data_IF_825150106004
#
_entry.id   IF_825150106004
#
_cell.length_a   1.000
_cell.length_b   1.000
_cell.length_c   1.000
_cell.angle_alpha   90.00
_cell.angle_beta   90.00
_cell.angle_gamma   90.00
#
_symmetry.space_group_name_H-M   'P 1'
#
loop_
_entity.id
_entity.type
_entity.pdbx_description
1 polymer ?
#
# COMPACT_ATOMS: atom_id res chain seq x y z
N UNK A 1 2.79 10.44 10.42
CA UNK A 1 1.95 9.89 9.51
C UNK A 1 0.62 9.49 8.80
N UNK A 2 0.62 10.35 7.38
CA UNK A 2 -0.80 10.84 6.95
C UNK A 2 -1.06 10.15 5.96
N UNK A 3 -2.05 9.37 6.18
CA UNK A 3 -2.40 7.97 4.91
C UNK A 3 -3.59 8.80 4.16
N UNK A 4 -3.65 9.42 2.73
CA UNK A 4 -4.66 10.10 2.11
C UNK A 4 -5.41 9.42 1.18
N UNK A 5 -6.76 9.94 1.75
CA UNK A 5 -7.91 9.03 0.63
C UNK A 5 -8.50 10.03 -0.44
N UNK A 6 -8.27 10.17 -1.52
CA UNK A 6 -9.25 10.38 -2.73
C UNK A 6 -10.13 10.33 -2.95
N UNK A 7 -11.84 11.60 -3.11
CA UNK A 7 -12.81 11.17 -3.61
C UNK A 7 -12.44 10.76 -5.05
N UNK A 8 -12.75 9.35 -5.52
CA UNK A 8 -12.74 9.03 -6.61
C UNK A 8 -11.93 9.48 -7.72
N UNK A 9 -10.63 9.59 -7.25
CA UNK A 9 -9.43 9.68 -7.85
C UNK A 9 -9.37 9.16 -9.63
N UNK A 10 -9.81 8.74 -9.96
CA UNK A 10 -9.66 8.07 -11.73
C UNK A 10 -10.36 8.93 -12.49
N UNK A 11 -11.48 9.38 -11.57
CA UNK A 11 -12.97 10.41 -12.09
C UNK A 11 -12.76 11.75 -12.08
N UNK A 12 -11.91 12.00 -11.60
CA UNK A 12 -11.57 13.66 -11.01
C UNK A 12 -10.45 14.17 -12.20
N UNK A 13 -9.50 13.00 -13.17
CA UNK A 13 -8.95 13.66 -14.25
C UNK A 13 -9.16 14.28 -14.78
N UNK A 14 -8.84 15.82 -14.73
CA UNK A 14 -9.21 16.58 -16.12
C UNK A 14 -7.71 16.45 -17.47
N UNK A 15 -8.59 16.14 -18.17
CA UNK A 15 -7.76 15.31 -19.42
C UNK A 15 -7.04 16.48 -19.76
N UNK A 16 -7.58 17.59 -20.27
CA UNK A 16 -6.76 18.54 -20.74
C UNK A 16 -5.41 19.10 -19.88
N UNK A 17 -5.17 18.78 -18.20
CA UNK A 17 -4.50 18.89 -17.36
C UNK A 17 -3.07 17.97 -17.71
N UNK A 18 -3.74 16.63 -17.60
CA UNK A 18 -3.14 15.50 -18.09
C UNK A 18 -2.04 15.69 -19.50
N UNK A 19 -2.81 16.46 -20.35
CA UNK A 19 -2.11 16.39 -21.96
C UNK A 19 -0.94 17.18 -21.59
N UNK A 20 -1.22 18.63 -20.94
CA UNK A 20 -0.44 19.37 -20.43
C UNK A 20 0.79 18.70 -19.70
N UNK A 21 0.56 18.20 -18.89
CA UNK A 21 1.85 17.43 -18.19
C UNK A 21 2.57 16.36 -18.97
N UNK A 22 1.76 15.47 -19.81
CA UNK A 22 2.39 14.63 -21.16
C UNK A 22 3.34 15.96 -21.83
N UNK A 23 2.57 16.44 -22.07
CA UNK A 23 3.76 17.75 -22.93
C UNK A 23 5.26 18.13 -22.50
N UNK A 24 4.91 18.48 -21.40
CA UNK A 24 6.02 18.78 -20.30
C UNK A 24 7.06 17.59 -19.93
N UNK A 25 6.39 16.77 -20.18
CA UNK A 25 7.58 15.17 -19.75
C UNK A 25 7.73 15.03 -21.03
N UNK A 26 7.80 15.35 -22.75
CA UNK A 26 8.63 15.47 -23.77
C UNK A 26 7.75 14.48 -24.65
N UNK A 27 6.30 13.74 -24.49
CA UNK A 27 5.70 13.31 -25.35
C UNK A 27 5.59 13.75 -26.28
N UNK A 28 5.51 12.92 -27.79
CA UNK A 28 5.05 13.51 -29.31
C UNK A 28 3.26 14.39 -29.04
N UNK A 29 3.11 15.64 -29.44
CA UNK A 29 1.84 15.85 -29.65
C UNK A 29 0.63 14.92 -30.52
N UNK A 30 0.95 14.12 -31.21
CA UNK A 30 0.00 13.01 -31.98
C UNK A 30 -0.50 12.41 -30.68
N UNK A 31 0.52 11.53 -29.64
CA UNK A 31 0.27 10.61 -29.05
C UNK A 31 -0.62 11.55 -27.73
N UNK A 32 -0.59 12.59 -27.52
CA UNK A 32 -1.23 13.62 -26.72
C UNK A 32 -2.32 13.71 -27.22
N UNK A 33 -2.76 14.10 -28.44
CA UNK A 33 -3.97 14.25 -29.18
C UNK A 33 -4.85 12.83 -28.96
N UNK A 34 -4.06 11.63 -29.37
CA UNK A 34 -4.61 10.36 -28.98
C UNK A 34 -5.36 10.08 -27.78
N UNK A 35 -4.51 10.54 -26.96
CA UNK A 35 -4.60 10.22 -25.28
C UNK A 35 -5.88 11.10 -25.04
N UNK A 36 -5.96 12.33 -25.23
CA UNK A 36 -7.30 13.16 -25.12
C UNK A 36 -8.09 12.83 -25.94
N UNK A 37 -8.31 12.13 -27.42
CA UNK A 37 -9.76 11.64 -27.23
C UNK A 37 -9.69 10.50 -26.93
N UNK A 38 -9.23 9.70 -26.46
CA UNK A 38 -9.26 8.03 -25.94
C UNK A 38 -10.07 8.90 -23.93
N UNK A 39 -9.80 9.78 -23.71
CA UNK A 39 -10.08 10.93 -22.62
C UNK A 39 -11.26 11.50 -22.73
N UNK A 40 -11.97 11.97 -23.80
CA UNK A 40 -13.16 12.90 -23.97
C UNK A 40 -13.88 12.56 -24.80
N UNK A 41 -15.19 12.75 -24.87
CA UNK A 41 -16.12 12.60 -25.80
C UNK A 41 -16.39 10.81 -25.10
N UNK A 42 -16.88 10.22 -24.07
CA UNK A 42 -17.07 9.23 -24.54
C UNK A 42 -18.42 8.65 -23.74
N UNK A 43 -19.67 7.97 -24.75
CA UNK A 43 -20.53 7.90 -24.40
C UNK A 43 -19.99 6.83 -23.53
N UNK A 44 -21.46 6.71 -22.00
CA UNK A 44 -21.50 5.66 -20.97
C UNK A 44 -23.14 5.74 -20.51
N UNK A 45 -23.61 4.79 -21.00
CA UNK A 45 -24.57 3.77 -19.81
C UNK A 45 -24.93 2.46 -18.99
N UNK A 46 -25.28 2.57 -18.26
CA UNK A 46 -25.75 1.73 -17.39
C UNK A 46 -27.06 1.10 -17.70
N UNK A 47 -26.64 -0.56 -17.50
CA UNK A 47 -27.23 -1.41 -17.89
C UNK A 47 -27.65 -2.38 -17.10
N UNK A 48 -28.98 -2.68 -16.39
CA UNK A 48 -29.36 -3.14 -15.12
C UNK A 48 -30.38 -4.26 -15.87
N UNK A 49 -30.20 -5.39 -15.72
CA UNK A 49 -30.71 -6.75 -15.98
C UNK A 49 -31.80 -6.23 -17.34
N UNK A 50 -33.01 -5.96 -17.68
CA UNK A 50 -33.34 -5.63 -18.66
C UNK A 50 -33.63 -4.05 -19.17
N UNK A 51 -33.22 -3.44 -18.28
CA UNK A 51 -33.18 -2.20 -18.49
C UNK A 51 -31.85 -1.04 -18.55
N UNK A 52 -31.76 -0.16 -20.04
CA UNK A 52 -30.51 0.52 -19.72
C UNK A 52 -30.78 2.26 -19.93
N UNK A 53 -30.09 2.47 -18.70
CA UNK A 53 -30.39 4.41 -18.86
C UNK A 53 -30.35 5.38 -20.13
N UNK A 54 -30.14 6.26 -20.32
CA UNK A 54 -29.93 7.45 -21.05
C UNK A 54 -28.58 7.30 -21.33
N UNK A 55 -28.21 7.47 -22.75
CA UNK A 55 -26.73 7.47 -22.52
C UNK A 55 -25.89 8.99 -22.10
N UNK A 56 -24.67 9.17 -21.45
CA UNK A 56 -24.57 10.62 -21.09
C UNK A 56 -22.90 10.07 -21.64
N UNK A 57 -22.64 11.35 -21.62
CA UNK A 57 -21.24 11.65 -22.38
C UNK A 57 -20.50 12.11 -21.60
N UNK A 58 -19.00 11.27 -21.47
CA UNK A 58 -18.18 12.00 -20.18
C UNK A 58 -16.50 12.51 -21.05
N UNK A 59 -16.17 13.55 -20.38
CA UNK A 59 -15.00 14.18 -20.75
C UNK A 59 -14.09 14.55 -19.45
N UNK A 60 -14.20 13.98 -18.79
CA UNK A 60 -13.44 14.09 -17.20
C UNK A 60 -13.15 12.60 -17.11
N UNK A 61 -12.30 12.22 -16.12
CA UNK A 61 -11.40 11.03 -15.78
C UNK A 61 -11.31 9.97 -16.92
N UNK A 62 -10.30 8.93 -16.19
CA UNK A 62 -9.79 8.34 -17.08
C UNK A 62 -10.77 6.72 -16.98
N UNK A 63 -11.13 6.09 -17.93
CA UNK A 63 -11.91 4.75 -18.02
C UNK A 63 -11.84 4.01 -16.58
N UNK A 64 -12.28 3.22 -15.71
CA UNK A 64 -11.81 2.24 -14.75
C UNK A 64 -11.53 0.93 -15.45
N UNK A 65 -11.25 0.31 -14.94
CA UNK A 65 -10.91 -1.23 -15.55
C UNK A 65 -9.81 -1.29 -16.92
N UNK A 66 -9.50 0.32 -17.38
CA UNK A 66 -8.83 0.23 -18.82
C UNK A 66 -7.06 0.24 -18.12
N UNK A 67 -6.21 -0.80 -18.93
CA UNK A 67 -4.92 -0.81 -18.99
C UNK A 67 -3.95 0.15 -18.81
N UNK A 68 -4.55 1.38 -19.50
CA UNK A 68 -3.82 2.75 -19.68
C UNK A 68 -4.30 3.63 -18.76
N UNK A 69 -5.37 3.64 -17.80
CA UNK A 69 -5.74 4.62 -16.91
C UNK A 69 -4.57 4.48 -15.83
N UNK A 70 -4.40 3.69 -14.83
CA UNK A 70 -3.55 3.25 -13.94
C UNK A 70 -1.82 4.06 -14.57
N UNK A 71 -1.35 3.74 -15.75
CA UNK A 71 -0.18 4.88 -16.08
C UNK A 71 -0.50 6.13 -16.02
N UNK A 72 -1.58 6.50 -16.92
CA UNK A 72 -2.17 8.12 -16.78
C UNK A 72 -1.95 8.65 -15.40
N UNK A 73 -2.46 7.92 -14.53
CA UNK A 73 -2.37 8.20 -13.07
C UNK A 73 -1.18 8.69 -12.56
N UNK A 74 -0.64 8.02 -12.88
CA UNK A 74 0.86 8.04 -12.16
C UNK A 74 2.09 9.12 -13.22
N UNK A 75 1.20 9.44 -14.43
CA UNK A 75 1.77 10.68 -15.22
C UNK A 75 1.31 11.97 -14.33
N UNK A 76 0.06 12.15 -14.35
CA UNK A 76 -0.55 12.62 -13.79
C UNK A 76 -0.07 13.35 -12.49
N UNK A 77 0.00 12.77 -11.36
CA UNK A 77 0.70 12.80 -10.18
C UNK A 77 2.25 12.81 -9.97
N UNK A 78 3.26 12.39 -11.09
CA UNK A 78 4.43 12.57 -11.09
C UNK A 78 5.10 13.20 -10.11
N UNK A 79 4.78 14.28 -10.74
CA UNK A 79 5.79 16.02 -9.79
C UNK A 79 4.89 16.04 -8.54
N UNK A 80 4.14 15.60 -7.88
CA UNK A 80 4.07 15.04 -6.10
C UNK A 80 5.05 14.82 -5.31
N UNK A 81 5.74 15.79 -5.26
CA UNK A 81 7.64 15.03 -4.23
C UNK A 81 7.15 15.91 -3.65
N UNK A 82 7.95 15.72 -1.91
CA UNK A 82 8.44 16.15 -0.79
C UNK A 82 9.00 17.37 -0.98
N UNK A 83 8.71 18.78 -0.26
CA UNK A 83 9.02 19.47 -0.88
C UNK A 83 10.22 20.30 1.13
N UNK A 84 10.20 19.05 2.00
CA UNK A 84 10.65 19.04 3.24
C UNK A 84 11.77 17.94 3.01
N UNK A 85 12.96 18.03 2.85
CA UNK A 85 13.60 17.08 3.33
C UNK A 85 13.84 16.10 4.53
N UNK A 86 12.78 16.84 5.19
CA UNK A 86 12.46 15.98 6.47
C UNK A 86 10.86 14.73 6.34
N UNK A 87 10.89 14.94 5.24
CA UNK A 87 9.42 14.52 4.93
C UNK A 87 9.54 13.83 3.19
N UNK A 88 8.66 12.79 3.45
CA UNK A 88 8.13 11.70 2.22
C UNK A 88 7.02 11.99 1.97
N UNK A 89 6.86 11.56 0.47
CA UNK A 89 5.59 11.66 -0.24
C UNK A 89 6.07 10.09 -0.92
N UNK A 90 5.13 9.55 -0.25
CA UNK A 90 4.83 7.94 -0.60
C UNK A 90 3.45 7.54 -1.77
N UNK A 91 3.79 6.87 -2.93
CA UNK A 91 2.59 7.04 -3.81
C UNK A 91 2.40 5.50 -4.26
N UNK A 92 1.23 4.80 -4.11
CA UNK A 92 1.02 4.15 -5.02
C UNK A 92 -0.68 3.84 -5.25
N UNK A 93 -0.38 4.07 -6.80
CA UNK A 93 -1.61 4.47 -7.60
C UNK A 93 -2.54 5.69 -6.92
N UNK A 94 -3.46 5.55 -6.36
CA UNK A 94 -4.17 6.42 -5.62
C UNK A 94 -3.92 6.66 -4.24
N UNK A 95 -3.05 5.53 -3.52
CA UNK A 95 -3.04 5.61 -2.15
C UNK A 95 -1.89 6.32 -2.26
N UNK A 96 -2.37 7.52 -1.58
CA UNK A 96 -0.90 8.51 -0.78
C UNK A 96 -0.88 8.78 0.60
N UNK A 97 0.97 8.48 0.48
CA UNK A 97 1.38 8.81 2.13
C UNK A 97 2.23 10.08 2.55
N UNK A 98 1.81 10.38 3.43
CA UNK A 98 3.13 12.05 3.72
C UNK A 98 3.54 11.35 5.14
N UNK A 99 5.00 10.88 4.98
CA UNK A 99 5.62 10.46 6.41
C UNK A 99 6.63 11.75 6.47
N UNK A 100 6.53 12.56 7.72
CA UNK A 100 7.35 13.55 7.78
C UNK A 100 7.47 13.01 9.66
N UNK A 101 9.18 13.93 9.88
CA UNK A 101 9.66 13.59 11.23
C UNK A 101 9.39 15.23 11.58
N UNK A 102 8.78 14.76 13.14
CA UNK A 102 8.56 15.60 14.19
C UNK A 102 9.83 15.48 15.40
N UNK A 103 10.42 17.32 14.96
CA UNK A 103 11.67 16.81 16.04
C UNK A 103 12.03 17.84 16.85
N UNK A 104 12.47 17.96 17.94
CA UNK A 104 12.07 18.47 18.87
C UNK A 104 10.74 18.98 19.50
N UNK A 105 9.63 18.46 19.10
CA UNK A 105 7.89 19.15 19.46
C UNK A 105 7.51 20.16 18.31
N UNK A 106 8.59 20.37 16.74
CA UNK A 106 8.21 21.08 15.72
C UNK A 106 7.54 20.38 14.60
N UNK A 107 5.99 20.52 14.55
CA UNK A 107 5.52 19.62 13.39
C UNK A 107 5.85 20.65 12.11
N UNK A 108 6.31 21.71 12.28
CA UNK A 108 5.50 22.63 11.36
C UNK A 108 5.97 22.17 9.52
N UNK A 109 7.50 21.88 9.63
CA UNK A 109 7.60 21.11 8.39
C UNK A 109 6.64 20.12 8.13
N UNK A 110 6.15 19.23 8.46
CA UNK A 110 4.93 17.79 8.35
C UNK A 110 3.55 18.82 8.10
N UNK A 111 3.47 19.77 8.78
CA UNK A 111 2.11 20.89 8.39
C UNK A 111 2.64 21.55 7.39
N UNK A 112 3.73 21.72 7.19
CA UNK A 112 3.45 22.81 5.94
C UNK A 112 3.52 22.06 4.73
N UNK A 113 3.64 20.59 4.63
CA UNK A 113 4.55 19.68 3.44
C UNK A 113 2.56 19.62 3.20
N UNK A 114 1.51 19.36 4.05
CA UNK A 114 0.49 18.55 4.15
C UNK A 114 -0.21 20.05 3.24
N UNK A 115 -0.23 21.14 3.83
CA UNK A 115 -0.64 22.39 3.25
C UNK A 115 -0.50 22.33 1.75
N UNK A 116 0.68 22.68 1.43
CA UNK A 116 1.19 22.55 0.02
C UNK A 116 0.82 21.26 -0.68
N UNK A 117 0.58 19.89 -0.24
CA UNK A 117 -0.07 18.74 -0.93
C UNK A 117 -1.70 19.12 -1.22
N UNK A 118 -2.27 19.31 -0.20
CA UNK A 118 -3.49 19.47 -0.24
C UNK A 118 -3.55 21.44 -0.83
N UNK A 119 -2.99 22.24 -1.45
CA UNK A 119 -3.09 23.16 -2.54
C UNK A 119 -2.95 22.35 -4.10
N UNK A 120 -1.93 21.70 -3.72
CA UNK A 120 -1.74 21.11 -5.34
C UNK A 120 -2.87 19.80 -5.48
N UNK A 121 -3.29 19.37 -4.75
CA UNK A 121 -4.10 18.69 -4.84
C UNK A 121 -5.27 19.16 -5.49
N UNK A 122 -5.48 20.69 -4.97
CA UNK A 122 -6.73 21.25 -6.12
C UNK A 122 -6.36 21.43 -6.96
N UNK A 123 -5.23 22.37 -7.19
CA UNK A 123 -4.80 22.92 -8.56
C UNK A 123 -4.41 21.58 -9.55
N UNK A 124 -4.67 20.37 -9.38
CA UNK A 124 -4.83 19.32 -10.56
C UNK A 124 -6.21 18.72 -10.16
N UNK A 125 -7.29 18.97 -9.60
CA UNK A 125 -8.17 18.49 -9.41
C UNK A 125 -8.94 17.20 -8.80
N UNK A 126 -7.79 17.25 -7.42
CA UNK A 126 -7.83 16.03 -6.71
C UNK A 126 -8.58 16.51 -5.65
N UNK A 127 -9.83 15.65 -5.61
CA UNK A 127 -10.28 15.73 -4.04
C UNK A 127 -9.80 15.14 -3.06
N UNK A 128 -9.61 16.02 -1.56
CA UNK A 128 -9.09 14.65 -0.92
C UNK A 128 -10.14 14.41 -0.07
N UNK A 129 -10.64 12.71 0.90
CA UNK A 129 -11.65 12.72 1.06
C UNK A 129 -11.45 12.51 2.75
N UNK A 130 -11.58 13.95 3.52
CA UNK A 130 -10.88 14.34 4.85
C UNK A 130 -11.48 13.28 6.57
N UNK A 131 -12.60 12.42 6.00
CA UNK A 131 -13.28 11.38 6.73
C UNK A 131 -12.20 10.41 6.61
N UNK A 132 -11.92 9.78 5.28
CA UNK A 132 -11.09 9.00 5.32
C UNK A 132 -9.97 8.84 5.38
N UNK A 133 -9.04 9.76 5.22
CA UNK A 133 -8.02 10.03 5.79
C UNK A 133 -7.59 10.27 7.16
N UNK A 134 -6.21 9.35 7.14
CA UNK A 134 -5.78 8.89 8.92
C UNK A 134 -4.70 9.36 8.99
N UNK A 135 -4.09 9.88 10.74
CA UNK A 135 -2.97 10.32 10.68
C UNK A 135 -3.03 9.54 11.74
N UNK A 136 -1.58 8.43 11.58
CA UNK A 136 -0.58 7.71 12.95
C UNK A 136 0.52 8.35 13.11
N UNK A 137 0.59 8.57 14.85
CA UNK A 137 1.61 9.54 15.23
C UNK A 137 2.36 8.85 15.92
N UNK A 138 3.65 8.27 15.65
CA UNK A 138 4.78 7.10 16.48
C UNK A 138 5.85 7.91 17.40
N UNK A 139 5.33 7.68 18.30
CA UNK A 139 6.53 8.23 19.42
C UNK A 139 7.08 8.05 20.42
N UNK A 140 7.85 7.21 20.54
CA UNK A 140 8.80 6.62 21.92
C UNK A 140 9.60 6.59 22.61
N UNK A 141 9.36 8.08 22.86
CA UNK A 141 9.18 9.19 24.05
C UNK A 141 8.71 8.83 25.19
N UNK A 142 9.15 8.69 26.62
CA UNK A 142 8.50 8.33 27.88
C UNK A 142 7.82 9.28 27.98
N UNK A 143 8.15 10.87 27.77
CA UNK A 143 7.20 11.80 27.59
C UNK A 143 6.74 12.33 26.50
N UNK A 144 5.92 11.66 26.13
CA UNK A 144 5.40 12.25 24.82
C UNK A 144 4.59 13.62 24.58
N UNK A 145 4.61 14.65 23.82
CA UNK A 145 4.00 15.85 23.85
C UNK A 145 2.53 15.33 22.58
N UNK A 146 1.70 15.54 23.46
CA UNK A 146 0.35 15.31 22.41
C UNK A 146 0.24 17.07 21.81
N UNK A 147 0.20 16.64 20.34
CA UNK A 147 0.42 17.64 19.54
C UNK A 147 -1.55 17.71 18.67
N UNK A 148 -1.68 18.93 18.28
CA UNK A 148 -2.88 19.10 18.21
C UNK A 148 -3.55 18.27 17.11
N UNK A 149 -4.78 18.17 16.71
CA UNK A 149 -4.92 17.75 15.14
C UNK A 149 -4.45 18.14 14.11
N UNK A 150 -4.27 17.62 13.07
CA UNK A 150 -3.88 18.14 11.77
C UNK A 150 -5.67 18.31 11.59
N UNK A 151 -5.17 19.56 10.52
CA UNK A 151 -6.67 20.32 10.15
C UNK A 151 -6.25 20.35 8.77
N UNK A 152 -7.49 19.77 7.17
CA UNK A 152 -7.59 20.18 6.51
C UNK A 152 -8.89 20.70 6.16
N UNK A 153 -9.19 21.76 5.03
CA UNK A 153 -10.29 22.34 4.75
C UNK A 153 -10.94 22.55 5.89
N UNK A 154 -10.54 23.06 7.29
CA UNK A 154 -11.11 23.68 8.25
C UNK A 154 -11.81 22.14 9.10
N UNK A 155 -11.34 21.00 8.67
CA UNK A 155 -11.77 19.67 9.27
C UNK A 155 -10.79 18.85 9.54
N UNK A 156 -10.86 18.25 10.98
CA UNK A 156 -9.79 18.00 11.98
C UNK A 156 -9.84 16.44 11.44
N UNK A 157 -8.69 15.92 11.44
CA UNK A 157 -7.98 14.55 10.45
C UNK A 157 -8.11 13.51 11.66
N UNK A 158 -8.78 12.62 11.25
CA UNK A 158 -8.81 11.36 12.55
C UNK A 158 -7.21 11.14 12.74
N UNK A 159 -7.28 10.87 14.08
CA UNK A 159 -5.55 10.53 14.66
C UNK A 159 -6.48 8.95 15.21
N UNK A 160 -5.59 8.06 14.50
CA UNK A 160 -6.01 6.60 14.97
C UNK A 160 -4.47 5.42 15.62
N UNK A 161 -4.67 4.76 16.26
CA UNK A 161 -3.59 3.82 16.56
C UNK A 161 -3.12 2.69 16.05
N UNK A 162 -3.91 2.81 14.75
CA UNK A 162 -3.95 1.74 13.65
C UNK A 162 -4.73 2.13 12.74
N UNK A 163 -3.88 1.62 11.29
CA UNK A 163 -4.63 2.16 10.11
C UNK A 163 -3.80 1.14 8.96
N UNK A 164 -4.83 0.40 7.91
CA UNK A 164 -4.49 -0.16 6.82
C UNK A 164 -3.63 0.38 5.94
N UNK A 165 -2.06 -0.27 5.52
CA UNK A 165 -1.50 0.48 5.01
C UNK A 165 -1.37 -0.26 3.51
N UNK A 166 -1.55 -0.45 2.11
CA UNK A 166 -1.43 -1.66 0.90
C UNK A 166 -1.45 -3.04 1.24
N UNK A 167 -2.44 -3.10 2.36
CA UNK A 167 -2.85 -4.65 2.84
C UNK A 167 -2.21 -5.01 4.31
N UNK A 168 -1.42 -4.04 4.70
CA UNK A 168 -0.52 -4.30 5.67
C UNK A 168 -1.29 -3.40 7.36
N UNK A 169 -1.60 -3.65 8.48
CA UNK A 169 -1.57 -2.96 9.15
C UNK A 169 -0.32 -2.11 9.82
N UNK A 170 -0.17 -0.91 9.89
CA UNK A 170 0.72 -0.11 10.68
C UNK A 170 0.22 0.45 11.93
N UNK A 171 1.15 0.51 13.38
CA UNK A 171 0.72 0.99 14.23
C UNK A 171 1.62 1.75 14.98
N UNK A 172 0.85 2.76 15.92
CA UNK A 172 1.38 3.52 16.42
C UNK A 172 2.58 3.04 17.28
N UNK A 173 2.75 2.26 18.02
CA UNK A 173 3.64 1.53 18.80
C UNK A 173 4.94 0.48 17.45
N UNK A 174 4.55 0.64 16.29
CA UNK A 174 5.23 -0.33 15.78
C UNK A 174 4.83 -1.88 15.92
N UNK A 175 3.71 -2.18 16.56
CA UNK A 175 3.88 -3.94 16.93
C UNK A 175 3.19 -4.51 15.60
N UNK A 176 3.11 -5.41 15.27
CA UNK A 176 3.02 -6.29 14.11
C UNK A 176 1.56 -7.13 14.80
N UNK A 177 0.83 -6.97 15.81
CA UNK A 177 -0.06 -7.90 16.70
C UNK A 177 -1.17 -7.65 16.07
N UNK A 178 -1.71 -6.64 15.43
CA UNK A 178 -3.06 -6.46 14.56
C UNK A 178 -2.83 -7.13 13.55
N UNK A 179 -1.99 -6.57 12.67
CA UNK A 179 -1.26 -7.47 11.37
C UNK A 179 -1.46 -9.34 11.50
N UNK A 180 -0.94 -9.61 12.40
CA UNK A 180 -0.85 -11.07 12.59
C UNK A 180 -2.18 -12.07 12.83
N UNK A 181 -2.49 -11.19 13.59
CA UNK A 181 -4.29 -11.62 13.70
C UNK A 181 -5.37 -11.35 12.83
N UNK A 182 -5.33 -10.50 11.86
CA UNK A 182 -5.97 -10.24 10.77
C UNK A 182 -5.62 -11.22 9.90
N UNK A 183 -4.43 -11.55 9.70
CA UNK A 183 -3.86 -13.04 8.61
C UNK A 183 -4.22 -14.16 9.28
N UNK A 184 -3.86 -14.45 10.45
CA UNK A 184 -4.48 -15.71 11.23
C UNK A 184 -5.78 -15.75 10.75
N UNK A 185 -6.66 -14.92 11.22
CA UNK A 185 -7.79 -15.03 11.42
C UNK A 185 -8.81 -15.81 10.23
N UNK A 186 -7.94 -14.85 8.93
CA UNK A 186 -8.64 -15.22 7.35
C UNK A 186 -8.22 -16.33 7.08
N UNK A 187 -6.71 -16.65 7.35
CA UNK A 187 -6.30 -18.08 7.45
C UNK A 187 -6.83 -19.05 7.51
N UNK A 188 -7.21 -19.20 9.02
CA UNK A 188 -8.14 -19.71 9.91
C UNK A 188 -9.76 -20.42 9.02
N UNK A 189 -10.50 -19.01 8.47
CA UNK A 189 -11.42 -18.98 7.86
C UNK A 189 -11.30 -20.24 6.61
N UNK A 190 -10.15 -19.42 5.56
CA UNK A 190 -9.78 -20.89 4.43
C UNK A 190 -9.36 -22.35 4.96
N UNK A 191 -8.57 -22.17 6.09
CA UNK A 191 -8.43 -23.59 6.90
C UNK A 191 -9.81 -24.37 6.63
N UNK A 192 -11.18 -23.96 6.85
CA UNK A 192 -12.03 -24.52 6.79
C UNK A 192 -12.31 -25.10 5.58
N UNK A 193 -11.98 -24.44 4.34
CA UNK A 193 -12.29 -25.24 3.13
C UNK A 193 -11.45 -25.73 2.82
N UNK A 194 -9.88 -26.07 3.54
CA UNK A 194 -9.07 -27.19 3.15
C UNK A 194 -9.95 -28.32 3.92
N UNK A 195 -10.02 -28.46 4.70
CA UNK A 195 -10.88 -29.34 5.59
C UNK A 195 -11.82 -30.13 4.83
N UNK A 196 -12.96 -29.25 4.51
CA UNK A 196 -13.93 -29.83 3.28
C UNK A 196 -13.63 -30.38 2.00
N UNK A 197 -12.25 -29.80 1.57
CA UNK A 197 -11.79 -30.59 0.52
C UNK A 197 -11.24 -31.85 0.73
N UNK A 198 -10.43 -32.09 2.05
CA UNK A 198 -9.70 -33.32 2.53
C UNK A 198 -11.43 -34.35 2.60
N UNK A 199 -12.49 -33.79 3.67
CA UNK A 199 -13.69 -34.51 3.51
C UNK A 199 -14.25 -35.25 2.21
N UNK A 200 -14.16 -34.55 1.10
CA UNK A 200 -14.14 -35.24 0.01
C UNK A 200 -13.17 -35.86 -0.93
N UNK A 201 -12.36 -36.37 -0.16
CA UNK A 201 -11.37 -37.58 -0.68
C UNK A 201 -10.55 -37.28 -1.90
N UNK A 202 -9.84 -35.79 -1.65
CA UNK A 202 -9.17 -34.90 -2.91
C UNK A 202 -7.45 -35.46 -1.92
N UNK A 203 -6.99 -35.89 -3.40
CA UNK A 203 -5.01 -36.23 -3.36
C UNK A 203 -4.58 -35.27 -2.66
N UNK A 204 -3.35 -35.27 -1.80
CA UNK A 204 -2.30 -34.47 -1.18
C UNK A 204 -1.83 -33.61 -2.05
N UNK A 205 -1.56 -33.89 -3.47
CA UNK A 205 -1.06 -32.79 -4.23
C UNK A 205 -2.02 -31.65 -4.34
N UNK A 206 -3.35 -31.87 -4.91
CA UNK A 206 -4.58 -30.73 -4.81
C UNK A 206 -4.52 -29.65 -3.31
N UNK A 207 -4.77 -30.61 -2.06
CA UNK A 207 -4.60 -29.92 -0.77
C UNK A 207 -3.58 -28.95 -0.67
N UNK A 208 -2.00 -29.59 -1.16
CA UNK A 208 -1.18 -28.67 -1.18
C UNK A 208 -1.21 -27.59 -2.31
N UNK A 209 -1.46 -27.49 -3.65
CA UNK A 209 -1.74 -26.09 -3.93
C UNK A 209 -3.07 -25.26 -3.73
N UNK A 210 -3.96 -25.97 -3.16
CA UNK A 210 -5.01 -25.15 -1.96
C UNK A 210 -4.83 -24.29 -1.26
N UNK A 211 -3.66 -25.15 -0.38
CA UNK A 211 -2.78 -24.49 1.16
C UNK A 211 -2.04 -23.40 0.62
N UNK A 212 -1.48 -23.67 -0.69
CA UNK A 212 -0.55 -22.86 -1.18
C UNK A 212 -0.90 -21.28 -1.88
N UNK A 213 -1.86 -21.75 -2.50
CA UNK A 213 -2.78 -20.58 -3.05
C UNK A 213 -3.84 -19.65 -2.28
N UNK A 214 -4.32 -20.37 -1.34
CA UNK A 214 -5.16 -19.89 -0.45
C UNK A 214 -4.93 -19.37 1.26
N UNK A 215 -3.99 -20.23 1.60
CA UNK A 215 -3.79 -20.16 2.90
C UNK A 215 -2.51 -19.58 3.11
N UNK A 216 -1.39 -19.74 2.34
CA UNK A 216 0.22 -19.44 2.42
C UNK A 216 0.26 -18.09 1.75
N UNK A 217 -0.57 -18.05 0.73
CA UNK A 217 -0.75 -16.49 0.16
C UNK A 217 -0.83 -15.76 1.02
N UNK A 218 -1.63 -15.65 2.05
CA UNK A 218 -2.21 -14.79 2.97
C UNK A 218 -1.36 -14.35 3.89
N UNK A 219 -1.14 -15.21 4.72
CA UNK A 219 0.01 -15.78 5.91
C UNK A 219 1.06 -14.89 5.03
N UNK A 220 1.74 -15.05 4.32
CA UNK A 220 3.34 -14.29 3.46
C UNK A 220 2.95 -12.89 3.42
N UNK A 221 1.34 -12.83 2.64
CA UNK A 221 1.70 -11.30 2.19
C UNK A 221 2.29 -10.35 2.62
N UNK A 222 3.16 -9.60 1.93
CA UNK A 222 4.00 -8.55 2.53
C UNK A 222 4.44 -8.84 3.97
N UNK A 223 5.51 -10.31 3.59
CA UNK A 223 6.06 -11.01 4.98
C UNK A 223 7.56 -10.56 5.23
N UNK A 224 8.27 -9.92 3.74
CA UNK A 224 9.02 -9.52 4.20
C UNK A 224 9.34 -8.04 5.26
N UNK A 225 8.19 -7.19 5.08
CA UNK A 225 7.48 -5.81 5.26
C UNK A 225 7.84 -6.12 7.41
N UNK A 226 7.00 -7.27 7.87
CA UNK A 226 6.87 -6.98 9.20
C UNK A 226 7.18 -8.57 10.01
N UNK A 227 7.43 -9.54 9.11
CA UNK A 227 7.37 -10.44 10.05
C UNK A 227 8.99 -11.10 10.87
N UNK A 228 10.08 -10.29 10.50
CA UNK A 228 11.22 -9.71 10.88
C UNK A 228 11.06 -9.18 12.52
N UNK A 229 10.15 -8.31 12.28
CA UNK A 229 9.82 -7.78 13.91
C UNK A 229 8.35 -8.21 14.67
N UNK A 230 8.51 -9.31 14.28
CA UNK A 230 7.00 -10.08 15.49
C UNK A 230 7.50 -10.45 15.93
N UNK A 231 6.93 -10.08 17.46
CA UNK A 231 6.58 -10.87 18.77
C UNK A 231 7.02 -12.73 18.66
N UNK A 232 7.40 -13.63 19.07
CA UNK A 232 7.97 -14.89 19.46
C UNK A 232 6.27 -14.97 19.37
N UNK A 233 5.31 -14.66 20.05
CA UNK A 233 4.49 -14.87 20.15
C UNK A 233 3.07 -15.16 18.67
N UNK A 234 3.46 -14.10 18.37
CA UNK A 234 2.91 -13.85 16.88
C UNK A 234 3.04 -14.75 15.84
N UNK A 235 4.66 -14.85 16.40
CA UNK A 235 5.52 -16.04 15.07
C UNK A 235 4.92 -17.02 15.73
N UNK A 236 4.73 -17.42 16.37
CA UNK A 236 3.72 -19.21 17.08
C UNK A 236 2.59 -19.03 16.77
N UNK A 237 1.85 -17.67 16.69
CA UNK A 237 0.01 -17.85 16.08
C UNK A 237 0.10 -18.21 15.08
N UNK A 238 1.00 -17.31 14.08
CA UNK A 238 0.79 -17.90 12.87
C UNK A 238 1.50 -19.17 12.32
N UNK A 239 2.23 -19.64 12.73
CA UNK A 239 3.05 -21.25 12.73
C UNK A 239 2.07 -22.20 13.02
N UNK A 240 0.98 -22.25 13.61
CA UNK A 240 0.25 -23.10 14.29
C UNK A 240 -0.97 -23.29 13.01
N UNK A 241 -1.34 -22.44 12.07
CA UNK A 241 -2.16 -22.27 11.07
C UNK A 241 -1.63 -23.42 10.10
N UNK A 242 -0.29 -22.94 9.93
CA UNK A 242 0.68 -23.86 8.59
C UNK A 242 0.51 -25.49 9.23
N UNK A 243 1.01 -25.12 10.31
CA UNK A 243 1.27 -26.65 11.44
C UNK A 243 -0.59 -27.73 11.35
N UNK A 244 -1.41 -26.90 11.53
CA UNK A 244 -2.79 -27.81 11.15
C UNK A 244 -2.99 -27.82 9.66
N UNK A 245 -2.44 -27.04 9.00
CA UNK A 245 -3.00 -27.36 7.31
C UNK A 245 -2.03 -28.24 6.64
N UNK A 246 -0.85 -28.65 7.55
CA UNK A 246 0.29 -29.71 7.11
C UNK A 246 -0.16 -31.10 7.97
N UNK A 247 -0.96 -30.87 9.06
CA UNK A 247 -1.53 -32.09 9.34
C UNK A 247 -3.01 -33.17 8.41
N UNK A 248 -3.94 -32.10 8.11
CA UNK A 248 -4.84 -31.94 7.29
C UNK A 248 -4.38 -32.54 5.99
N UNK A 249 -3.53 -32.19 5.56
CA UNK A 249 -3.02 -32.60 4.39
C UNK A 249 -2.67 -33.88 4.22
N UNK A 250 -1.28 -34.14 5.10
CA UNK A 250 -0.48 -35.11 5.48
C UNK A 250 0.81 -35.07 5.25
N UNK A 251 1.21 -33.50 4.98
CA UNK A 251 2.42 -33.50 4.03
C UNK A 251 3.17 -32.32 4.84
N UNK A 252 4.32 -32.76 4.89
CA UNK A 252 5.35 -31.27 5.59
C UNK A 252 5.28 -30.30 4.79
N UNK A 253 5.08 -29.16 5.32
CA UNK A 253 4.91 -27.83 4.96
C UNK A 253 6.00 -26.81 5.13
N UNK A 254 7.31 -25.81 4.57
CA UNK A 254 7.53 -24.89 4.87
C UNK A 254 6.94 -24.27 6.42
N UNK A 255 8.13 -23.88 7.04
CA UNK A 255 7.58 -23.02 8.16
C UNK A 255 7.90 -21.26 6.90
N UNK A 256 6.78 -20.51 8.42
CA UNK A 256 6.64 -19.27 8.02
C UNK A 256 8.02 -18.71 8.10
N UNK A 257 8.99 -19.27 9.39
CA UNK A 257 10.75 -18.57 8.97
C UNK A 257 11.54 -19.17 7.79
N UNK A 258 11.35 -19.87 7.40
CA UNK A 258 11.86 -20.58 5.72
C UNK A 258 11.41 -19.58 4.86
N UNK A 259 9.80 -19.92 4.89
CA UNK A 259 9.67 -18.46 3.32
C UNK A 259 9.99 -17.28 3.43
N UNK A 260 10.28 -16.73 4.99
CA UNK A 260 10.35 -15.02 5.14
C UNK A 260 11.59 -14.73 4.69
N UNK A 261 13.10 -16.15 5.19
CA UNK A 261 14.42 -15.76 4.76
C UNK A 261 14.35 -16.16 3.27
N UNK A 262 14.02 -16.61 2.98
CA UNK A 262 14.04 -17.32 1.67
C UNK A 262 13.38 -15.92 0.48
N UNK A 263 12.11 -15.35 0.78
CA UNK A 263 12.19 -14.00 0.26
C UNK A 263 13.20 -12.94 0.51
N UNK A 264 12.97 -13.03 1.87
CA UNK A 264 14.25 -12.02 2.55
C UNK A 264 15.58 -11.66 1.20
N UNK A 265 16.17 -13.20 1.29
CA UNK A 265 17.55 -13.64 0.45
C UNK A 265 17.30 -12.67 -0.99
N UNK A 266 15.95 -13.63 -1.20
CA UNK A 266 16.01 -13.35 -3.32
C UNK A 266 15.24 -12.11 -3.17
N UNK A 267 14.93 -11.00 -2.45
CA UNK A 267 14.52 -9.31 -2.73
C UNK A 267 15.60 -8.58 -2.22
N UNK A 268 17.01 -9.21 -2.00
CA UNK A 268 18.36 -8.14 -1.50
C UNK A 268 18.75 -9.17 -2.50
N UNK A 269 18.87 -9.91 -2.78
CA UNK A 269 19.66 -10.73 -4.35
C UNK A 269 19.16 -9.37 -6.17
N UNK A 270 17.63 -9.36 -5.65
CA UNK A 270 16.82 -8.12 -6.88
C UNK A 270 17.00 -6.66 -6.91
N UNK A 271 17.59 -6.17 -5.51
CA UNK A 271 18.31 -5.12 -5.24
C UNK A 271 19.63 -4.66 -5.46
N UNK A 272 20.32 -5.91 -5.31
CA UNK A 272 22.04 -5.66 -5.83
C UNK A 272 22.01 -5.59 -7.40
N UNK A 273 20.74 -6.33 -7.46
CA UNK A 273 21.03 -6.65 -9.29
C UNK A 273 20.71 -5.35 -10.09
N UNK A 274 19.48 -5.15 -9.57
CA UNK A 274 19.09 -3.21 -10.38
C UNK A 274 19.98 -2.24 -9.27
N UNK A 275 20.78 -1.39 -10.50
CA UNK A 275 21.02 -0.18 -10.10
C UNK A 275 20.43 0.91 -9.73
N UNK A 276 19.64 0.62 -10.31
CA UNK A 276 18.33 1.31 -10.28
C UNK A 276 17.44 1.41 -9.25
N UNK A 277 17.39 0.48 -8.70
CA UNK A 277 16.67 0.26 -7.51
C UNK A 277 16.76 1.84 -6.16
N UNK A 278 15.70 2.57 -5.73
CA UNK A 278 16.31 3.38 -4.90
C UNK A 278 16.92 2.75 -3.39
N UNK A 279 16.80 1.54 -2.96
CA UNK A 279 17.42 0.78 -2.03
C UNK A 279 18.65 0.42 -2.42
N UNK A 280 19.14 0.18 -3.40
CA UNK A 280 20.60 -0.08 -3.86
C UNK A 280 21.58 0.37 -2.97
N UNK A 281 21.47 1.88 -2.76
CA UNK A 281 22.42 2.46 -1.86
C UNK A 281 22.80 1.91 -0.46
N UNK A 282 21.97 1.32 -0.06
CA UNK A 282 21.56 1.00 1.34
C UNK A 282 22.45 -0.63 1.16
N UNK A 283 22.72 -1.22 -0.39
CA UNK A 283 23.82 -2.57 -0.52
C UNK A 283 25.41 -1.94 -0.84
N UNK A 284 25.75 -0.50 -1.04
CA UNK A 284 27.03 -0.67 -0.58
C UNK A 284 27.57 0.15 0.55
N UNK A 285 28.41 -1.06 1.22
CA UNK A 285 29.17 -0.95 2.25
C UNK A 285 29.23 0.27 3.08
N UNK A 286 28.67 0.46 4.26
CA UNK A 286 29.57 1.17 5.45
C UNK A 286 30.98 1.14 5.59
N UNK A 287 31.55 2.16 5.49
CA UNK A 287 32.97 1.90 6.31
C UNK A 287 32.54 1.60 7.02
N UNK A 288 33.65 0.38 7.20
CA UNK A 288 33.56 -0.69 8.08
C UNK A 288 34.06 -0.28 9.40
N UNK A 289 32.79 0.06 10.66
CA UNK A 289 32.50 0.04 11.91
C UNK A 289 31.52 0.15 12.34
N UNK A 290 30.77 -0.57 11.75
CA UNK A 290 28.92 -0.42 12.29
C UNK A 290 29.03 -2.25 12.26
N UNK A 291 29.06 -2.45 13.35
CA UNK A 291 28.74 -4.11 13.72
C UNK A 291 27.55 -3.77 14.20
N UNK A 292 26.46 -4.49 13.31
CA UNK A 292 25.03 -4.59 14.18
C UNK A 292 25.24 -5.63 15.06
N UNK A 293 25.23 -5.18 16.12
CA UNK A 293 25.28 -6.70 17.58
C UNK A 293 24.16 -6.89 17.19
N UNK A 294 23.66 -8.34 16.71
CA UNK A 294 22.63 -8.76 17.04
C UNK A 294 22.38 -8.84 18.32
N UNK A 295 21.06 -8.20 18.67
CA UNK A 295 19.67 -8.41 20.23
C UNK A 295 19.41 -9.97 19.71
N UNK A 296 20.14 -11.07 20.43
CA UNK A 296 19.66 -12.19 20.43
C UNK A 296 18.67 -12.18 21.16
N UNK A 297 17.22 -12.70 21.36
CA UNK A 297 16.52 -13.30 22.00
C UNK A 297 15.31 -12.21 23.01
#
# INVERSE_FOLDING_TARGET
MLFIDFSSAFNTIIPQQLINKLNLLGLNTSLCNWILDFLTGRPQSVHVGHNTSSTTTLSTGAPQGCVLSPLLFTLLTHDCTAKFSSNHIIKFADDTTVVGLISNNDETPYRKEVAQLVEWCGAINLSLNVSKTKEVVMDFRRNSVDHPPLTIDSSAVERVSSTKFLGVHITEDLTWTTNTMSLSKKAQQRLHFLCRLKRASLPPPILTTFYRGTIESVLTSCITVWYGNCSAADCKTLQRTVNTAAKIIGTLLPSLLDIFLARCSDKATSIVKDPTDPSSILTTSPPSEILIHNVNC
#
